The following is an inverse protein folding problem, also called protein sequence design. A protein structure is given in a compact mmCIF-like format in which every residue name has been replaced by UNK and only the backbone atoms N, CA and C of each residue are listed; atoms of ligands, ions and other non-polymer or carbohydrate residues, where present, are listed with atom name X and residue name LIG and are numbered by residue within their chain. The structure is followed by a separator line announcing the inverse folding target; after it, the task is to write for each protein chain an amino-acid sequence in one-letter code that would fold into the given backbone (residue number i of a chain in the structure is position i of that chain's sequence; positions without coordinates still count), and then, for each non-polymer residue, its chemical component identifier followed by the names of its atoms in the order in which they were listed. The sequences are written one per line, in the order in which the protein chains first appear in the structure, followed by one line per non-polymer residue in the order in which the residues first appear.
data_IF_116257422821
#
_entry.id   IF_116257422821
#
_cell.length_a   1.000
_cell.length_b   1.000
_cell.length_c   1.000
_cell.angle_alpha   90.00
_cell.angle_beta   90.00
_cell.angle_gamma   90.00
#
_symmetry.space_group_name_H-M   'P 1'
#
loop_
_entity.id
_entity.type
_entity.pdbx_description
1 polymer ?
#
# COMPACT_ATOMS: atom_id res chain seq x y z
N UNK A 1 -26.38 -18.76 -28.71
CA UNK A 1 -27.40 -18.87 -28.28
C UNK A 1 -27.91 -18.71 -27.09
N UNK A 2 -27.39 -17.45 -26.36
CA UNK A 2 -28.10 -17.57 -24.36
C UNK A 2 -29.16 -18.41 -24.35
N UNK A 3 -29.35 -19.18 -23.72
CA UNK A 3 -30.56 -19.72 -22.79
C UNK A 3 -31.14 -18.72 -21.98
N UNK A 4 -32.25 -18.24 -22.26
CA UNK A 4 -33.20 -17.72 -21.14
C UNK A 4 -33.31 -18.78 -19.97
N UNK A 5 -32.73 -18.36 -18.75
CA UNK A 5 -32.14 -19.38 -17.63
C UNK A 5 -33.74 -18.24 -16.93
N UNK A 6 -34.68 -19.38 -17.29
CA UNK A 6 -36.18 -19.11 -15.79
C UNK A 6 -35.43 -18.77 -14.95
N UNK A 7 -35.81 -17.74 -13.97
CA UNK A 7 -36.00 -17.69 -12.68
C UNK A 7 -36.42 -18.56 -11.91
N UNK A 8 -36.79 -19.54 -11.73
CA UNK A 8 -38.06 -20.26 -10.68
C UNK A 8 -37.93 -19.83 -9.21
N UNK A 9 -38.58 -18.56 -9.16
CA UNK A 9 -38.72 -18.23 -7.50
C UNK A 9 -38.85 -19.78 -6.60
N UNK A 10 -38.72 -19.68 -5.56
CA UNK A 10 -38.69 -20.55 -4.49
C UNK A 10 -40.35 -20.83 -4.21
N UNK A 11 -41.29 -21.60 -4.10
CA UNK A 11 -42.39 -21.62 -3.56
C UNK A 11 -42.68 -21.09 -1.97
N UNK A 12 -43.37 -20.24 -1.92
CA UNK A 12 -43.55 -19.94 -0.45
C UNK A 12 -43.71 -21.25 0.61
N UNK A 13 -43.31 -21.52 1.37
CA UNK A 13 -43.51 -22.39 2.48
C UNK A 13 -45.38 -22.32 3.07
N UNK A 14 -46.35 -23.36 2.80
CA UNK A 14 -47.42 -23.13 3.02
C UNK A 14 -47.58 -22.60 4.65
N UNK A 15 -46.69 -22.54 5.63
CA UNK A 15 -46.92 -22.28 7.44
C UNK A 15 -46.26 -21.20 7.38
N UNK A 16 -45.89 -19.95 6.08
CA UNK A 16 -45.39 -18.94 6.80
C UNK A 16 -46.16 -17.92 6.92
N UNK A 17 -46.50 -17.39 7.87
CA UNK A 17 -47.36 -16.30 8.43
C UNK A 17 -46.92 -14.84 8.36
N UNK A 18 -45.52 -14.71 8.10
CA UNK A 18 -44.81 -13.60 8.12
C UNK A 18 -44.69 -12.86 6.59
N UNK A 19 -45.61 -12.00 6.37
CA UNK A 19 -45.93 -10.95 5.31
C UNK A 19 -44.54 -10.36 5.55
N UNK A 20 -43.89 -10.13 4.57
CA UNK A 20 -42.57 -9.29 3.98
C UNK A 20 -43.32 -8.14 3.32
N UNK A 21 -43.11 -6.91 3.77
CA UNK A 21 -42.95 -5.99 3.46
C UNK A 21 -41.92 -5.27 2.46
N UNK A 22 -42.60 -4.60 1.66
CA UNK A 22 -40.82 -3.94 0.70
C UNK A 22 -41.16 -2.49 0.80
N UNK A 23 -42.10 -1.93 1.13
CA UNK A 23 -42.30 -0.74 1.97
C UNK A 23 -43.16 0.07 2.84
N UNK A 24 -42.88 1.13 3.02
CA UNK A 24 -44.00 1.60 4.33
C UNK A 24 -45.86 1.87 3.80
N UNK A 25 -45.65 2.05 2.77
CA UNK A 25 -46.89 2.51 1.99
C UNK A 25 -47.69 0.91 1.50
N UNK A 26 -46.75 0.03 1.51
CA UNK A 26 -47.60 -1.52 1.37
C UNK A 26 -48.01 -2.24 3.00
N UNK A 27 -47.44 -1.54 4.03
CA UNK A 27 -47.37 -2.12 5.14
C UNK A 27 -48.71 -1.33 5.54
N UNK A 28 -49.12 -0.13 5.30
CA UNK A 28 -49.88 0.69 5.20
C UNK A 28 -52.14 1.09 4.58
N UNK A 29 -51.33 0.13 3.76
CA UNK A 29 -52.18 -0.59 2.65
C UNK A 29 -53.09 0.70 2.04
N UNK A 30 -52.93 1.76 1.95
CA UNK A 30 -54.11 3.54 1.93
C UNK A 30 -54.49 2.91 0.07
N UNK A 31 -55.46 3.68 -0.16
CA UNK A 31 -56.21 3.49 -1.80
C UNK A 31 -55.44 4.48 -2.43
N UNK A 32 -54.65 5.14 -2.36
CA UNK A 32 -53.70 5.88 -2.96
C UNK A 32 -52.39 5.15 -3.63
N UNK A 33 -52.14 4.67 -2.27
CA UNK A 33 -51.24 3.74 -2.82
C UNK A 33 -51.00 2.24 -3.65
N UNK A 34 -52.94 1.78 -3.35
CA UNK A 34 -53.16 1.02 -4.15
C UNK A 34 -53.61 1.14 -6.08
N UNK A 35 -54.20 2.54 -5.61
CA UNK A 35 -53.90 3.07 -7.25
C UNK A 35 -52.33 4.12 -7.70
N UNK A 36 -51.88 3.83 -7.20
CA UNK A 36 -50.53 4.04 -7.50
C UNK A 36 -49.87 2.56 -7.97
N UNK A 37 -49.74 1.72 -7.55
CA UNK A 37 -49.38 0.03 -7.95
C UNK A 37 -50.37 -0.37 -9.11
N UNK A 38 -51.51 -0.20 -8.96
CA UNK A 38 -52.35 -0.48 -10.05
C UNK A 38 -52.30 0.40 -11.31
N UNK A 39 -51.36 1.29 -11.68
CA UNK A 39 -51.05 2.38 -12.42
C UNK A 39 -49.54 2.16 -13.01
N UNK A 40 -49.66 1.39 -14.09
CA UNK A 40 -48.50 0.77 -14.84
C UNK A 40 -47.26 2.12 -15.49
N UNK A 41 -47.76 3.38 -15.21
CA UNK A 41 -46.88 4.38 -15.74
C UNK A 41 -47.71 5.82 -14.65
N UNK A 42 -46.41 6.57 -14.56
CA UNK A 42 -47.35 7.86 -13.35
C UNK A 42 -48.09 8.80 -14.69
N UNK A 43 -48.86 9.04 -13.79
CA UNK A 43 -49.56 10.52 -14.51
C UNK A 43 -48.60 11.34 -15.21
N UNK A 44 -49.29 11.62 -16.13
CA UNK A 44 -48.54 12.50 -17.26
C UNK A 44 -47.69 11.87 -18.37
N UNK A 45 -47.05 10.43 -18.17
CA UNK A 45 -46.19 9.83 -19.40
C UNK A 45 -47.68 9.02 -20.26
N UNK A 46 -48.44 8.62 -19.53
CA UNK A 46 -49.47 7.88 -20.69
C UNK A 46 -50.72 9.04 -21.67
N UNK A 47 -50.82 9.96 -21.46
CA UNK A 47 -51.44 11.23 -22.19
C UNK A 47 -50.44 11.83 -23.40
N UNK A 48 -50.66 11.16 -24.05
CA UNK A 48 -50.08 11.22 -25.85
C UNK A 48 -51.40 11.80 -26.40
N UNK A 49 -52.62 12.59 -26.15
CA UNK A 49 -53.78 12.35 -26.60
C UNK A 49 -53.86 12.95 -28.55
N UNK A 50 -53.07 13.58 -28.45
CA UNK A 50 -52.82 13.67 -30.14
C UNK A 50 -51.58 13.29 -30.64
N UNK A 51 -51.97 12.64 -32.16
CA UNK A 51 -50.95 12.00 -33.10
C UNK A 51 -49.69 12.96 -33.18
N UNK A 52 -50.26 14.67 -32.88
CA UNK A 52 -48.85 15.47 -33.42
C UNK A 52 -48.34 15.41 -32.43
N UNK A 53 -48.47 15.52 -31.09
CA UNK A 53 -47.89 15.69 -29.78
C UNK A 53 -47.02 14.42 -29.55
N UNK A 54 -47.58 13.30 -30.10
CA UNK A 54 -46.60 11.87 -29.97
C UNK A 54 -45.72 11.93 -31.45
N UNK A 55 -45.54 12.41 -32.66
CA UNK A 55 -44.82 12.42 -33.53
C UNK A 55 -43.60 13.50 -32.73
N UNK A 56 -43.84 14.65 -32.34
CA UNK A 56 -43.18 15.65 -31.63
C UNK A 56 -42.23 14.98 -30.49
N UNK A 57 -42.68 14.18 -29.52
CA UNK A 57 -42.06 13.69 -28.45
C UNK A 57 -40.96 12.29 -29.13
N UNK A 58 -41.73 11.38 -29.56
CA UNK A 58 -40.89 10.38 -30.66
C UNK A 58 -39.50 11.03 -31.20
N UNK A 59 -39.97 12.12 -32.04
CA UNK A 59 -38.82 13.10 -33.02
C UNK A 59 -37.48 13.36 -31.73
N UNK A 60 -37.97 14.14 -30.77
CA UNK A 60 -37.43 14.43 -29.91
C UNK A 60 -36.47 13.48 -28.87
N UNK A 61 -36.92 12.47 -28.59
CA UNK A 61 -36.84 11.53 -27.98
C UNK A 61 -35.40 10.77 -28.30
N UNK A 62 -35.66 10.34 -29.97
CA UNK A 62 -34.73 9.91 -30.56
C UNK A 62 -33.27 10.86 -30.89
N UNK A 63 -33.70 12.04 -30.87
CA UNK A 63 -32.91 12.68 -31.19
C UNK A 63 -31.91 13.06 -30.03
N UNK A 64 -32.61 13.02 -28.78
CA UNK A 64 -32.03 12.66 -27.42
C UNK A 64 -30.51 11.79 -27.30
N UNK A 65 -31.88 10.75 -27.48
CA UNK A 65 -30.83 9.36 -27.33
C UNK A 65 -29.98 9.17 -28.43
N UNK A 66 -29.63 9.69 -29.49
CA UNK A 66 -28.86 9.58 -30.82
C UNK A 66 -27.75 10.35 -30.18
N UNK A 67 -28.13 11.30 -29.45
CA UNK A 67 -27.31 12.48 -28.97
C UNK A 67 -26.26 11.79 -28.22
N UNK A 68 -26.96 11.28 -27.08
CA UNK A 68 -26.42 10.63 -26.02
C UNK A 68 -25.79 9.36 -26.29
N UNK A 69 -26.15 8.98 -27.39
CA UNK A 69 -25.18 7.76 -27.94
C UNK A 69 -23.78 8.26 -28.77
N UNK A 70 -24.35 9.41 -29.35
CA UNK A 70 -23.49 9.94 -30.21
C UNK A 70 -21.90 10.13 -29.07
N UNK A 71 -22.40 11.14 -27.91
CA UNK A 71 -21.58 11.41 -27.12
C UNK A 71 -20.77 9.90 -25.88
N UNK A 72 -21.90 8.98 -26.13
CA UNK A 72 -20.66 7.78 -25.63
C UNK A 72 -20.11 6.99 -26.26
N UNK A 73 -20.17 7.04 -27.94
CA UNK A 73 -19.42 6.79 -28.81
C UNK A 73 -18.02 7.47 -28.68
N UNK A 74 -18.40 9.05 -28.54
CA UNK A 74 -16.78 9.42 -29.08
C UNK A 74 -15.90 9.27 -27.47
N UNK A 75 -16.49 8.92 -26.76
CA UNK A 75 -16.24 8.19 -25.39
C UNK A 75 -15.75 6.64 -25.54
N UNK A 76 -15.73 6.17 -26.77
CA UNK A 76 -15.45 4.82 -26.99
C UNK A 76 -13.67 4.60 -27.57
N UNK A 77 -12.90 5.56 -27.09
CA UNK A 77 -11.57 5.48 -27.46
C UNK A 77 -11.31 3.98 -26.36
N UNK A 78 -11.79 3.41 -24.97
CA UNK A 78 -11.78 2.77 -24.25
C UNK A 78 -11.34 0.95 -24.82
N UNK A 79 -11.98 1.34 -25.77
CA UNK A 79 -11.36 -0.08 -27.02
C UNK A 79 -10.21 -0.26 -27.81
N UNK A 80 -9.03 1.04 -27.68
CA UNK A 80 -7.65 0.79 -27.58
C UNK A 80 -6.80 0.22 -26.87
N UNK A 81 -6.38 -1.15 -26.50
CA UNK A 81 -5.38 -1.32 -25.83
C UNK A 81 -4.42 -0.65 -26.12
N UNK A 82 -3.73 -0.54 -24.82
CA UNK A 82 -2.59 0.94 -24.65
C UNK A 82 -1.84 -0.25 -25.19
N UNK A 83 -0.44 0.42 -26.27
CA UNK A 83 0.57 -0.25 -26.71
C UNK A 83 1.61 -0.75 -25.35
N UNK A 84 2.11 -1.89 -24.66
CA UNK A 84 2.70 -2.19 -23.88
C UNK A 84 4.30 -2.64 -24.42
N UNK A 85 5.04 -1.70 -24.43
CA UNK A 85 6.91 -2.02 -24.25
C UNK A 85 7.20 -3.04 -23.48
N UNK A 86 8.01 -4.42 -23.99
CA UNK A 86 8.64 -5.01 -23.51
C UNK A 86 10.05 -4.32 -23.82
N UNK A 87 11.00 -3.88 -22.25
CA UNK A 87 12.52 -3.72 -22.42
C UNK A 87 13.35 -4.67 -21.97
N UNK A 88 13.74 -5.52 -23.04
CA UNK A 88 14.98 -6.72 -22.69
C UNK A 88 15.93 -6.02 -21.41
N UNK A 89 17.00 -7.24 -20.79
CA UNK A 89 18.44 -6.49 -20.71
C UNK A 89 19.12 -6.06 -21.64
N UNK A 90 19.90 -5.00 -21.85
CA UNK A 90 20.96 -4.54 -22.61
C UNK A 90 22.28 -5.61 -22.23
N UNK A 91 22.37 -6.04 -20.78
CA UNK A 91 23.61 -7.05 -20.29
C UNK A 91 23.18 -7.66 -19.35
N UNK A 92 22.57 -9.41 -20.03
CA UNK A 92 21.65 -9.93 -19.05
C UNK A 92 22.90 -10.76 -17.91
N UNK A 93 22.56 -10.79 -16.76
CA UNK A 93 23.41 -11.27 -15.98
C UNK A 93 23.02 -13.33 -15.81
N UNK A 94 23.93 -13.94 -15.62
CA UNK A 94 23.90 -15.06 -15.82
C UNK A 94 22.66 -15.76 -14.82
N UNK A 95 22.64 -15.52 -13.82
CA UNK A 95 21.95 -16.41 -12.87
C UNK A 95 20.44 -15.56 -12.69
N UNK A 96 20.29 -14.95 -13.67
CA UNK A 96 18.84 -14.25 -13.67
C UNK A 96 17.79 -14.63 -14.65
N UNK A 97 16.89 -15.37 -14.76
CA UNK A 97 16.02 -16.08 -15.78
C UNK A 97 14.51 -15.60 -15.43
N UNK A 98 14.06 -14.51 -16.76
CA UNK A 98 12.94 -13.44 -16.56
C UNK A 98 11.86 -14.55 -16.43
N UNK A 99 10.83 -13.89 -15.28
CA UNK A 99 9.77 -15.25 -15.02
C UNK A 99 9.98 -16.32 -14.27
N UNK A 100 11.27 -16.58 -13.38
CA UNK A 100 11.44 -17.52 -12.45
C UNK A 100 11.86 -16.19 -11.38
N UNK A 101 11.43 -17.03 -10.19
CA UNK A 101 11.86 -16.35 -9.11
C UNK A 101 13.28 -16.68 -8.82
N UNK A 102 14.25 -15.73 -8.03
CA UNK A 102 15.29 -15.97 -7.63
C UNK A 102 15.06 -15.73 -6.10
N UNK A 103 15.90 -17.09 -4.98
CA UNK A 103 15.77 -16.72 -4.22
C UNK A 103 17.23 -16.66 -3.15
N UNK A 104 17.01 -15.51 -1.99
CA UNK A 104 18.23 -14.98 -1.77
C UNK A 104 17.84 -14.90 -0.04
N UNK A 105 19.46 -16.03 0.58
CA UNK A 105 19.19 -15.65 2.04
C UNK A 105 19.78 -14.33 2.69
N UNK A 106 18.99 -13.58 3.32
CA UNK A 106 19.07 -12.10 4.30
C UNK A 106 18.44 -12.40 5.68
N UNK A 107 18.81 -11.32 6.25
CA UNK A 107 17.86 -11.17 7.71
C UNK A 107 17.79 -10.00 7.42
N UNK A 108 16.23 -9.57 8.57
CA UNK A 108 15.58 -8.44 8.88
C UNK A 108 16.46 -8.14 10.49
N UNK A 109 17.12 -6.95 10.82
CA UNK A 109 17.37 -6.80 12.02
C UNK A 109 16.30 -6.01 12.96
N UNK A 110 16.12 -6.46 13.93
CA UNK A 110 14.35 -6.35 15.25
C UNK A 110 15.37 -5.88 16.55
N UNK A 111 14.52 -5.66 17.62
CA UNK A 111 14.77 -5.06 18.92
C UNK A 111 15.49 -6.29 19.38
N UNK A 112 14.88 -7.51 19.59
CA UNK A 112 15.62 -8.43 20.01
C UNK A 112 16.73 -9.19 19.34
N UNK A 113 17.30 -9.03 18.41
CA UNK A 113 18.01 -9.82 17.45
C UNK A 113 18.07 -9.58 16.05
N UNK A 114 18.07 -10.44 14.87
CA UNK A 114 18.06 -10.66 13.45
C UNK A 114 17.06 -11.94 13.26
N UNK A 115 16.07 -11.53 12.63
CA UNK A 115 15.07 -12.50 11.96
C UNK A 115 15.73 -12.81 10.89
N UNK A 116 15.96 -14.47 10.79
CA UNK A 116 16.92 -15.13 9.52
C UNK A 116 15.95 -15.13 8.16
N UNK A 117 16.08 -14.85 7.05
CA UNK A 117 15.39 -15.02 6.10
C UNK A 117 15.57 -15.04 5.02
N UNK A 118 14.47 -15.73 4.31
CA UNK A 118 14.79 -16.09 2.49
C UNK A 118 13.38 -15.03 1.51
N UNK A 119 14.29 -14.08 0.91
CA UNK A 119 13.42 -13.07 -0.05
C UNK A 119 13.53 -13.95 -1.28
N UNK A 120 12.32 -14.07 -1.89
CA UNK A 120 12.01 -14.12 -3.14
C UNK A 120 11.93 -12.82 -4.48
N UNK A 121 12.93 -12.57 -5.42
CA UNK A 121 13.26 -11.70 -5.75
C UNK A 121 12.74 -12.20 -7.63
N UNK A 122 12.20 -11.00 -8.10
CA UNK A 122 11.89 -11.01 -9.24
C UNK A 122 12.72 -10.04 -10.34
N UNK A 123 13.87 -10.11 -10.58
CA UNK A 123 14.71 -9.38 -11.37
C UNK A 123 15.26 -8.51 -11.18
N UNK A 124 15.74 -8.83 -9.61
CA UNK A 124 16.36 -7.99 -8.61
C UNK A 124 15.53 -7.50 -7.94
N UNK A 125 14.33 -7.50 -7.85
CA UNK A 125 12.99 -7.09 -7.31
C UNK A 125 12.53 -7.39 -6.11
N UNK A 126 12.67 -7.56 -4.63
CA UNK A 126 11.99 -8.45 -3.52
C UNK A 126 10.80 -8.18 -4.05
N UNK A 127 9.60 -9.30 -3.81
CA UNK A 127 8.50 -9.11 -3.77
C UNK A 127 7.68 -9.83 -2.43
N UNK A 128 8.51 -10.92 -1.96
CA UNK A 128 7.91 -11.87 -1.23
C UNK A 128 9.23 -12.15 0.09
N UNK A 129 8.75 -11.92 1.59
CA UNK A 129 9.76 -12.22 2.78
C UNK A 129 9.02 -13.62 2.89
N UNK A 130 9.99 -14.51 3.68
CA UNK A 130 9.96 -15.70 3.89
C UNK A 130 10.84 -16.23 5.01
N UNK A 131 10.36 -17.06 5.93
CA UNK A 131 11.36 -17.31 7.10
C UNK A 131 12.28 -18.07 6.39
N UNK A 132 13.69 -18.39 7.09
CA UNK A 132 14.57 -19.60 6.71
C UNK A 132 14.79 -20.49 7.20
N UNK A 133 14.42 -21.69 6.70
CA UNK A 133 13.76 -22.83 7.73
C UNK A 133 14.83 -23.57 8.01
N UNK A 134 16.60 -23.32 6.99
CA UNK A 134 17.70 -23.75 7.30
C UNK A 134 18.53 -22.85 8.54
N UNK A 135 18.15 -21.98 9.40
CA UNK A 135 18.74 -21.36 10.06
C UNK A 135 18.29 -22.22 11.88
N UNK A 136 19.13 -22.18 12.46
CA UNK A 136 19.17 -22.75 14.15
C UNK A 136 17.96 -22.04 14.72
N UNK A 137 18.20 -20.36 14.75
CA UNK A 137 17.36 -19.71 15.84
C UNK A 137 16.07 -19.23 15.76
N UNK A 138 15.25 -19.72 14.20
CA UNK A 138 14.61 -19.35 14.21
C UNK A 138 13.22 -19.70 12.68
N UNK A 139 12.26 -20.42 13.08
CA UNK A 139 11.68 -20.73 11.72
C UNK A 139 10.24 -19.91 11.28
N UNK A 140 10.28 -18.98 11.73
CA UNK A 140 9.36 -17.66 11.30
C UNK A 140 9.06 -16.76 11.17
N UNK A 141 8.16 -15.61 10.31
CA UNK A 141 8.43 -14.56 9.98
C UNK A 141 7.16 -13.95 11.32
N UNK A 142 7.47 -12.45 11.74
CA UNK A 142 6.80 -11.25 12.44
C UNK A 142 5.59 -10.42 11.45
N UNK A 143 4.56 -10.26 11.34
CA UNK A 143 3.93 -9.27 10.74
C UNK A 143 4.62 -7.99 10.35
N UNK A 144 5.49 -7.42 11.54
CA UNK A 144 6.42 -6.18 11.15
C UNK A 144 7.74 -6.72 9.78
N UNK A 145 7.91 -7.98 10.01
CA UNK A 145 8.89 -8.40 8.71
C UNK A 145 8.15 -8.94 8.18
N UNK A 146 6.85 -9.25 7.83
CA UNK A 146 6.57 -9.09 6.67
C UNK A 146 6.05 -8.34 5.82
N UNK A 147 5.66 -6.77 6.97
CA UNK A 147 5.03 -5.60 6.02
C UNK A 147 6.61 -4.53 5.74
N UNK A 148 7.75 -5.22 5.94
CA UNK A 148 9.04 -4.67 5.77
C UNK A 148 9.25 -4.02 4.65
N UNK A 149 8.49 -5.30 3.47
CA UNK A 149 8.77 -4.70 2.00
C UNK A 149 8.08 -3.54 1.58
N UNK A 150 7.01 -3.36 2.34
CA UNK A 150 6.27 -2.19 1.58
C UNK A 150 6.58 -0.94 2.26
N UNK A 151 7.77 -0.69 3.64
CA UNK A 151 8.72 0.03 3.98
C UNK A 151 9.55 0.62 2.33
N UNK A 152 10.11 -0.74 2.26
CA UNK A 152 11.23 -0.39 0.96
C UNK A 152 10.60 0.27 -0.33
N UNK A 153 9.05 0.05 -0.82
CA UNK A 153 8.55 0.37 -1.86
C UNK A 153 7.98 1.23 -1.21
N UNK A 154 7.89 2.32 -0.47
CA UNK A 154 7.45 3.58 0.30
C UNK A 154 7.72 4.84 -0.96
N UNK A 155 6.75 5.55 -1.33
CA UNK A 155 7.05 6.36 -2.11
C UNK A 155 7.01 7.56 -1.25
N UNK A 156 7.30 7.63 0.36
CA UNK A 156 7.69 8.44 1.16
C UNK A 156 8.86 8.54 1.34
N UNK A 157 9.55 7.64 1.26
CA UNK A 157 11.23 6.80 1.59
C UNK A 157 12.22 7.94 0.97
N UNK A 158 12.83 8.38 2.15
CA UNK A 158 13.89 9.67 1.26
C UNK A 158 14.52 9.58 0.44
N UNK A 159 15.09 9.90 -1.03
CA UNK A 159 15.67 9.75 -1.85
C UNK A 159 16.86 10.67 -2.05
N UNK A 160 16.83 11.78 -1.62
CA UNK A 160 17.96 12.50 -1.44
C UNK A 160 18.14 12.82 -0.33
N UNK A 161 19.74 13.27 -0.28
CA UNK A 161 20.22 13.28 1.00
C UNK A 161 19.57 15.32 1.14
N UNK A 162 19.22 15.56 2.51
CA UNK A 162 19.18 16.85 2.71
C UNK A 162 19.73 17.32 3.96
N UNK A 163 20.02 18.99 3.91
CA UNK A 163 20.44 19.38 4.07
C UNK A 163 19.38 20.74 5.33
N UNK A 164 19.61 21.05 6.28
CA UNK A 164 17.85 21.77 7.07
C UNK A 164 17.22 21.90 6.42
N UNK A 165 16.72 20.94 5.74
CA UNK A 165 15.35 20.65 4.90
C UNK A 165 15.37 21.03 3.43
N UNK A 166 17.05 21.07 3.16
CA UNK A 166 16.85 21.63 1.59
C UNK A 166 17.85 20.59 0.80
N UNK A 167 17.93 20.11 -0.60
CA UNK A 167 17.91 18.83 -0.92
C UNK A 167 19.89 19.83 -1.17
N UNK A 168 20.53 18.45 -0.52
CA UNK A 168 21.84 18.36 -0.99
C UNK A 168 22.45 17.52 -1.33
N UNK A 169 24.19 17.71 -2.33
CA UNK A 169 24.55 16.81 -2.63
C UNK A 169 25.48 15.48 -1.75
N UNK A 170 25.60 14.49 -2.21
CA UNK A 170 26.21 13.56 -1.40
C UNK A 170 27.55 14.14 -1.14
N UNK A 171 28.47 14.45 -2.06
CA UNK A 171 29.48 15.57 -1.51
C UNK A 171 29.23 15.97 -0.65
N UNK A 172 28.85 17.07 -0.57
CA UNK A 172 28.54 18.13 0.18
C UNK A 172 28.40 17.59 2.11
N UNK A 173 27.65 16.57 1.93
CA UNK A 173 27.68 15.51 3.09
C UNK A 173 28.48 15.18 3.78
N UNK A 174 29.41 14.33 2.53
CA UNK A 174 31.26 13.66 2.98
C UNK A 174 32.03 15.36 3.44
N UNK A 175 32.18 15.89 2.39
CA UNK A 175 32.83 17.36 3.43
C UNK A 175 32.32 17.75 4.49
N UNK A 176 30.89 18.15 4.75
CA UNK A 176 29.97 18.02 6.26
C UNK A 176 31.09 17.22 7.44
N UNK A 177 30.65 15.75 7.03
CA UNK A 177 30.93 14.87 8.01
C UNK A 177 32.32 15.03 8.10
N UNK A 178 33.54 15.23 7.19
CA UNK A 178 35.15 15.32 7.32
C UNK A 178 35.42 16.62 8.12
N UNK A 179 34.87 17.54 8.09
CA UNK A 179 34.54 18.48 8.84
C UNK A 179 34.59 18.17 10.56
N UNK A 180 33.41 17.58 10.43
CA UNK A 180 33.42 17.44 12.27
C UNK A 180 34.24 16.38 12.41
N UNK A 181 34.45 15.37 11.39
CA UNK A 181 35.90 14.90 11.95
C UNK A 181 37.16 15.06 12.73
N UNK A 182 37.50 16.18 11.56
CA UNK A 182 38.94 16.81 12.29
C UNK A 182 38.58 17.68 12.80
N UNK A 183 37.50 18.51 13.47
CA UNK A 183 37.02 19.47 15.02
C UNK A 183 37.66 18.03 16.14
N UNK A 184 38.77 17.80 16.77
CA UNK A 184 39.02 17.11 17.54
C UNK A 184 38.15 17.55 19.26
N UNK A 185 38.06 18.73 19.15
CA UNK A 185 37.26 19.63 20.29
C UNK A 185 35.78 19.45 19.91
N UNK A 186 35.45 19.16 18.97
CA UNK A 186 33.90 18.88 18.94
C UNK A 186 33.75 17.78 20.22
N UNK A 187 32.11 17.84 20.60
CA UNK A 187 31.82 16.91 21.18
C UNK A 187 30.38 16.07 20.61
N UNK A 188 31.05 14.98 20.12
CA UNK A 188 30.66 15.01 18.67
C UNK A 188 29.90 13.15 19.83
N UNK A 189 28.42 13.20 19.64
CA UNK A 189 27.78 11.70 19.81
C UNK A 189 26.93 11.08 18.92
N UNK A 190 27.05 9.70 18.93
CA UNK A 190 26.32 9.43 17.93
C UNK A 190 24.91 8.39 18.76
N UNK A 191 23.85 8.79 18.10
CA UNK A 191 22.73 7.84 18.81
C UNK A 191 22.58 6.86 17.69
N UNK A 192 21.93 5.57 18.55
CA UNK A 192 21.86 4.28 17.57
C UNK A 192 20.53 3.69 18.17
N UNK A 193 19.31 3.38 17.44
CA UNK A 193 18.23 2.52 17.86
C UNK A 193 18.85 1.05 18.98
N UNK A 194 18.15 0.45 19.72
CA UNK A 194 18.51 -0.91 20.28
C UNK A 194 18.42 -1.56 18.61
N UNK A 195 19.88 -2.12 18.65
CA UNK A 195 20.07 -2.98 17.93
C UNK A 195 20.99 -3.53 17.82
N UNK A 196 21.02 -4.96 18.40
CA UNK A 196 21.71 -5.99 18.73
C UNK A 196 22.18 -7.05 17.30
N UNK A 197 23.37 -5.99 16.36
CA UNK A 197 23.94 -6.65 15.64
C UNK A 197 25.43 -6.84 15.86
N UNK A 198 25.94 -8.08 15.55
CA UNK A 198 27.49 -8.08 15.52
C UNK A 198 28.40 -7.25 15.03
N UNK A 199 27.68 -6.63 13.45
CA UNK A 199 28.23 -5.36 12.92
C UNK A 199 28.61 -4.15 14.00
N UNK A 200 27.74 -3.31 14.62
CA UNK A 200 27.84 -2.26 15.25
C UNK A 200 28.91 -2.44 16.47
N UNK A 201 29.16 -3.69 16.67
CA UNK A 201 30.68 -4.13 17.87
C UNK A 201 31.81 -3.62 16.81
N UNK A 202 32.11 -4.27 15.74
CA UNK A 202 33.36 -4.03 15.04
C UNK A 202 33.48 -2.53 14.25
N UNK A 203 32.17 -2.13 13.95
CA UNK A 203 32.25 -0.70 13.55
C UNK A 203 32.55 0.34 14.46
N UNK A 204 31.89 0.34 15.88
CA UNK A 204 32.10 0.69 16.84
C UNK A 204 34.04 0.62 17.28
N UNK A 205 34.22 -0.65 17.39
CA UNK A 205 35.64 -0.95 17.80
C UNK A 205 36.95 -0.06 16.80
N UNK A 206 36.22 -0.33 15.31
CA UNK A 206 37.26 0.73 14.00
C UNK A 206 37.05 2.20 14.23
N UNK A 207 36.14 2.37 14.72
CA UNK A 207 35.82 4.15 14.85
C UNK A 207 36.23 4.56 16.54
N UNK A 208 36.75 3.93 17.37
CA UNK A 208 36.87 4.08 18.67
C UNK A 208 38.27 4.35 18.96
N UNK A 209 39.54 3.62 18.11
CA UNK A 209 40.42 3.22 18.10
C UNK A 209 41.29 4.85 18.16
N UNK A 210 41.01 5.53 17.79
CA UNK A 210 41.35 7.30 17.51
C UNK A 210 40.77 8.09 18.54
N UNK A 211 39.65 8.21 19.20
CA UNK A 211 39.15 8.89 20.11
C UNK A 211 38.57 8.80 21.15
N UNK A 212 39.21 9.47 22.28
CA UNK A 212 39.17 9.01 23.66
C UNK A 212 38.46 9.52 24.45
N UNK A 213 37.14 9.97 24.30
CA UNK A 213 36.25 10.71 24.75
C UNK A 213 34.78 10.28 24.08
N UNK A 214 34.10 9.21 24.53
CA UNK A 214 32.72 9.23 23.73
C UNK A 214 31.70 8.79 24.79
N UNK A 215 30.54 9.10 24.58
CA UNK A 215 29.59 8.83 25.59
C UNK A 215 28.25 8.13 24.66
N UNK A 216 27.74 6.52 24.72
CA UNK A 216 27.08 6.04 24.46
C UNK A 216 26.01 6.20 25.43
N UNK A 217 24.74 6.87 24.94
CA UNK A 217 23.67 7.15 25.28
C UNK A 217 22.22 5.68 24.67
N UNK A 218 22.05 5.19 25.29
CA UNK A 218 21.11 3.98 24.99
C UNK A 218 19.77 5.07 25.56
N UNK A 219 18.93 5.11 25.18
CA UNK A 219 17.44 5.79 25.35
C UNK A 219 16.32 4.90 25.77
N UNK A 220 16.25 3.58 26.26
CA UNK A 220 15.49 2.79 26.75
C UNK A 220 16.14 1.95 27.86
N UNK A 221 17.59 1.80 28.16
CA UNK A 221 18.30 1.03 29.71
C UNK A 221 18.95 2.13 30.21
N UNK A 222 18.48 2.18 31.78
CA UNK A 222 19.56 3.48 32.54
C UNK A 222 20.41 2.59 32.66
N UNK A 223 21.66 2.29 32.43
CA UNK A 223 22.35 1.46 32.80
C UNK A 223 23.72 1.69 31.86
N UNK A 224 24.21 3.37 32.24
CA UNK A 224 25.04 3.58 32.23
C UNK A 224 26.47 2.90 32.45
N UNK A 225 27.16 2.16 31.44
CA UNK A 225 28.27 1.60 31.99
C UNK A 225 29.57 2.34 32.60
N UNK A 226 29.29 2.82 33.33
CA UNK A 226 30.24 3.34 34.49
C UNK A 226 31.62 3.52 34.92
N UNK A 227 32.27 2.17 33.87
CA UNK A 227 33.49 1.64 34.20
C UNK A 227 34.75 2.77 33.39
N UNK A 228 34.49 3.72 32.88
CA UNK A 228 35.33 4.59 31.70
C UNK A 228 35.14 6.06 31.52
N UNK A 229 34.30 6.52 32.30
CA UNK A 229 34.33 8.03 32.44
C UNK A 229 33.53 8.58 33.41
N UNK A 230 33.95 9.18 34.76
CA UNK A 230 33.48 9.61 35.76
C UNK A 230 32.68 11.06 35.08
N UNK A 231 31.56 11.38 35.20
CA UNK A 231 30.81 12.09 35.23
C UNK A 231 29.27 12.74 35.90
N UNK A 232 29.07 12.54 36.83
CA UNK A 232 27.73 12.73 37.87
C UNK A 232 27.14 13.97 37.80
N UNK A 233 25.74 14.02 36.82
CA UNK A 233 25.20 15.14 37.23
C UNK A 233 23.61 14.60 37.17
N UNK A 234 22.63 15.83 38.32
CA UNK A 234 21.74 14.66 38.98
C UNK A 234 20.48 14.57 38.33
N UNK A 235 18.99 14.01 38.62
CA UNK A 235 17.99 13.32 38.39
C UNK A 235 17.21 14.70 38.64
N UNK A 236 16.37 14.51 37.32
CA UNK A 236 15.07 15.34 37.63
C UNK A 236 14.66 14.11 36.94
#
# INVERSE_FOLDING_TARGET
PMSKRIWQHPEVPAGETTVSWRSLGQLEDTPEFRSWMEREFPQGVAEMDNEEDAETSRRSFLKLMGASTALAGFGMAACRRPESYIVPYNKAPEWIIPGKATYYASSRPSATGAVPLVVTTFEGRPTKVAPNTLHPDTSGTDAFTQASILDLYSPSRSRKVLKQGKPSSRAEFETALAALAADKAAKVGFVFGEFSMSFRWRMCIKTYSHMTRFLVVDQFNKRIDKSKLGICIPSF
#
